data_IF_806548642186
#
_entry.id   IF_806548642186
#
_cell.length_a   1.000
_cell.length_b   1.000
_cell.length_c   1.000
_cell.angle_alpha   90.00
_cell.angle_beta   90.00
_cell.angle_gamma   90.00
#
_symmetry.space_group_name_H-M   'P 1'
#
loop_
_entity.id
_entity.type
_entity.pdbx_description
1 polymer ?
#
# COMPACT_ATOMS: atom_id res chain seq x y z
N UNK A 1 -54.48 12.97 8.54
CA UNK A 1 -54.45 11.71 8.16
C UNK A 1 -52.84 11.31 8.15
N UNK A 2 -52.73 9.86 9.41
CA UNK A 2 -51.08 10.15 9.48
C UNK A 2 -50.34 8.62 9.05
N UNK A 3 -49.49 9.39 8.15
CA UNK A 3 -47.85 8.78 7.31
C UNK A 3 -47.60 7.65 8.67
N UNK A 4 -47.23 6.35 8.55
CA UNK A 4 -46.71 5.66 8.90
C UNK A 4 -45.31 5.61 9.17
N UNK A 5 -44.77 5.27 10.63
CA UNK A 5 -43.02 5.41 11.05
C UNK A 5 -42.04 4.59 10.44
N UNK A 6 -40.59 5.33 10.37
CA UNK A 6 -39.49 3.93 10.15
C UNK A 6 -40.11 2.73 10.34
N UNK A 7 -40.58 2.14 11.56
CA UNK A 7 -40.35 0.88 12.40
C UNK A 7 -41.48 -0.32 11.58
N UNK A 8 -42.65 0.78 11.06
CA UNK A 8 -43.66 -0.15 10.44
C UNK A 8 -43.18 -0.75 8.60
N UNK A 9 -42.02 -0.16 7.98
CA UNK A 9 -41.24 -0.93 6.91
C UNK A 9 -40.45 -2.03 7.30
N UNK A 10 -40.18 -2.48 8.41
CA UNK A 10 -38.87 -3.11 8.82
C UNK A 10 -39.91 -4.50 9.03
N UNK A 11 -40.93 -4.38 9.69
CA UNK A 11 -42.03 -5.48 10.32
C UNK A 11 -42.50 -6.15 8.73
N UNK A 12 -42.57 -5.68 7.27
CA UNK A 12 -43.35 -6.42 6.17
C UNK A 12 -42.45 -6.53 5.62
N UNK A 13 -41.07 -6.25 5.98
CA UNK A 13 -39.68 -7.08 5.37
C UNK A 13 -39.27 -8.77 6.00
N UNK A 14 -40.05 -8.47 7.27
CA UNK A 14 -40.11 -9.43 7.72
C UNK A 14 -40.74 -10.68 7.74
N UNK A 15 -41.68 -10.38 7.03
CA UNK A 15 -42.75 -11.30 7.32
C UNK A 15 -42.49 -11.76 5.80
N UNK A 16 -42.30 -11.30 4.85
CA UNK A 16 -41.83 -11.99 3.96
C UNK A 16 -40.09 -13.07 3.85
N UNK A 17 -39.68 -12.45 4.43
CA UNK A 17 -38.44 -13.27 4.70
C UNK A 17 -38.90 -14.74 5.47
N UNK A 18 -39.86 -14.79 6.40
CA UNK A 18 -40.00 -15.78 7.59
C UNK A 18 -41.32 -16.96 6.45
N UNK A 19 -41.45 -16.67 5.48
CA UNK A 19 -42.42 -17.64 4.40
C UNK A 19 -41.50 -18.86 3.48
N UNK A 20 -39.77 -18.21 3.87
CA UNK A 20 -39.16 -19.10 2.83
C UNK A 20 -38.11 -20.37 3.23
N UNK A 21 -38.62 -20.60 4.90
CA UNK A 21 -37.84 -21.44 5.87
C UNK A 21 -38.38 -22.35 6.60
N UNK A 22 -39.99 -22.75 6.42
CA UNK A 22 -40.63 -23.75 6.92
C UNK A 22 -40.27 -24.99 6.65
N UNK A 23 -38.84 -25.62 6.92
CA UNK A 23 -38.56 -27.14 7.20
C UNK A 23 -38.03 -26.69 8.40
N UNK A 24 -38.61 -27.29 9.18
CA UNK A 24 -38.09 -27.85 10.89
C UNK A 24 -36.68 -28.00 10.81
N UNK A 25 -35.85 -26.49 11.90
CA UNK A 25 -34.90 -27.30 12.74
C UNK A 25 -34.95 -26.54 14.11
N UNK A 26 -35.53 -27.11 15.20
CA UNK A 26 -34.94 -26.60 16.40
C UNK A 26 -33.53 -26.04 17.04
N UNK A 27 -33.91 -24.76 17.41
CA UNK A 27 -32.44 -24.02 18.01
C UNK A 27 -32.25 -24.15 19.41
N UNK A 28 -31.86 -25.32 19.71
CA UNK A 28 -31.01 -24.74 21.22
C UNK A 28 -30.07 -23.89 21.64
N UNK A 29 -30.17 -22.88 22.25
CA UNK A 29 -29.31 -22.07 22.63
C UNK A 29 -28.19 -22.39 23.42
N UNK A 30 -27.12 -22.70 22.75
CA UNK A 30 -25.82 -23.24 23.53
C UNK A 30 -24.57 -22.18 22.88
N UNK A 31 -23.96 -21.66 24.18
CA UNK A 31 -23.12 -20.36 24.71
C UNK A 31 -21.91 -21.40 24.08
N UNK A 32 -21.10 -20.33 23.03
CA UNK A 32 -19.57 -20.34 22.86
C UNK A 32 -19.23 -19.50 21.48
N UNK A 33 -18.51 -18.53 21.68
CA UNK A 33 -18.38 -18.17 20.05
C UNK A 33 -17.13 -19.28 19.62
N UNK A 34 -17.45 -20.02 18.27
CA UNK A 34 -17.00 -20.83 17.63
C UNK A 34 -15.40 -19.78 16.98
N UNK A 35 -14.01 -20.50 17.84
CA UNK A 35 -12.81 -19.58 16.50
C UNK A 35 -12.81 -20.17 15.01
N UNK A 36 -13.05 -19.43 14.54
CA UNK A 36 -13.14 -19.47 12.93
C UNK A 36 -11.48 -19.57 12.63
N UNK A 37 -11.30 -20.82 12.34
CA UNK A 37 -9.49 -20.69 11.81
C UNK A 37 -9.37 -20.43 10.60
N UNK A 38 -9.33 -19.31 10.07
CA UNK A 38 -8.58 -19.12 8.77
C UNK A 38 -7.78 -19.67 8.81
N UNK A 39 -7.74 -20.86 7.37
CA UNK A 39 -6.40 -21.73 6.94
C UNK A 39 -5.71 -20.54 6.38
N UNK A 40 -4.97 -20.04 7.18
CA UNK A 40 -3.96 -18.96 5.94
C UNK A 40 -3.09 -19.37 4.78
N UNK A 41 -3.73 -20.38 3.79
CA UNK A 41 -3.41 -20.50 2.70
C UNK A 41 -2.49 -19.32 2.26
N UNK A 42 -1.25 -19.67 1.86
CA UNK A 42 -0.35 -18.46 1.53
C UNK A 42 -0.46 -18.63 -0.25
N UNK A 43 -1.54 -17.88 -0.85
CA UNK A 43 -1.70 -17.89 -2.24
C UNK A 43 -1.05 -16.82 -2.48
N UNK A 44 0.41 -17.35 -3.05
CA UNK A 44 0.96 -16.22 -3.49
C UNK A 44 0.65 -16.16 -4.90
N UNK A 45 -0.57 -14.99 -5.05
CA UNK A 45 -1.20 -13.95 -6.24
C UNK A 45 -0.21 -13.40 -7.07
N UNK A 46 0.59 -13.67 -8.02
CA UNK A 46 1.28 -13.11 -9.10
C UNK A 46 -0.03 -12.03 -9.56
N UNK A 47 0.63 -10.62 -9.28
CA UNK A 47 0.25 -9.77 -10.13
C UNK A 47 -0.88 -9.97 -11.26
N UNK A 48 -1.75 -10.40 -11.58
CA UNK A 48 -2.79 -10.15 -12.78
C UNK A 48 -1.99 -9.18 -14.24
N UNK A 49 -1.43 -9.79 -14.91
CA UNK A 49 -1.18 -8.10 -15.82
C UNK A 49 -1.96 -7.38 -16.10
N UNK A 50 -1.43 -6.22 -16.66
CA UNK A 50 -2.32 -4.84 -17.18
C UNK A 50 -2.69 -5.70 -17.92
N UNK A 51 -4.75 -4.77 -17.80
CA UNK A 51 -5.69 -5.11 -18.55
C UNK A 51 -5.12 -4.58 -20.12
N UNK A 52 -4.71 -3.63 -20.07
CA UNK A 52 -4.55 -2.25 -21.21
C UNK A 52 -2.96 -2.62 -21.19
N UNK A 53 -3.01 -3.71 -22.20
CA UNK A 53 -1.32 -4.05 -22.37
C UNK A 53 -0.46 -2.97 -23.53
N UNK A 54 -1.29 -2.34 -24.13
CA UNK A 54 -1.11 -1.18 -24.50
C UNK A 54 0.08 0.22 -23.95
N UNK A 55 -0.42 0.07 -22.62
CA UNK A 55 -0.11 0.85 -21.62
C UNK A 55 0.77 0.74 -21.11
N UNK A 56 1.47 -0.63 -20.81
CA UNK A 56 2.18 -1.56 -19.94
C UNK A 56 3.37 -1.43 -20.22
N UNK A 57 4.35 -0.41 -19.62
CA UNK A 57 5.82 -0.19 -19.83
C UNK A 57 6.47 -1.85 -19.78
N UNK A 58 7.38 -1.82 -20.36
CA UNK A 58 7.89 -3.34 -20.76
C UNK A 58 9.12 -3.37 -20.74
N UNK A 59 10.19 -2.08 -20.62
CA UNK A 59 11.44 -2.01 -20.65
C UNK A 59 11.45 -1.95 -19.09
N UNK A 60 12.67 -2.81 -18.01
CA UNK A 60 12.44 -2.57 -16.90
C UNK A 60 13.24 -1.14 -16.34
N UNK A 61 14.16 -1.00 -17.59
CA UNK A 61 14.92 -0.05 -17.13
C UNK A 61 13.68 1.47 -16.77
N UNK A 62 13.13 1.61 -18.04
CA UNK A 62 11.86 2.31 -17.75
C UNK A 62 11.34 2.71 -16.54
N UNK A 63 10.76 0.95 -15.71
CA UNK A 63 9.89 1.00 -14.87
C UNK A 63 10.89 1.74 -13.17
N UNK A 64 12.36 0.98 -13.15
CA UNK A 64 13.16 1.32 -12.36
C UNK A 64 13.50 3.25 -12.56
N UNK A 65 13.48 3.88 -13.75
CA UNK A 65 13.80 5.27 -13.98
C UNK A 65 12.69 5.88 -13.31
N UNK A 66 11.59 5.50 -13.69
CA UNK A 66 10.15 5.74 -12.62
C UNK A 66 10.24 5.64 -11.11
N UNK A 67 10.83 4.77 -10.55
CA UNK A 67 10.71 4.88 -9.23
C UNK A 67 11.96 5.68 -8.69
N UNK A 68 13.07 5.99 -10.05
CA UNK A 68 14.35 6.91 -9.11
C UNK A 68 13.61 8.32 -9.56
N UNK A 69 12.98 8.56 -9.94
CA UNK A 69 12.39 10.27 -10.65
C UNK A 69 11.27 10.54 -9.21
N UNK A 70 10.48 9.37 -8.92
CA UNK A 70 9.26 9.85 -8.27
C UNK A 70 9.34 10.58 -6.73
N UNK A 71 9.55 11.26 -6.21
CA UNK A 71 9.69 12.00 -4.88
C UNK A 71 8.94 11.14 -3.69
N UNK A 72 7.69 10.96 -3.82
CA UNK A 72 7.09 10.12 -2.51
C UNK A 72 6.19 9.38 -3.47
N UNK A 73 6.24 7.71 -2.43
CA UNK A 73 5.37 6.68 -2.74
C UNK A 73 4.30 6.91 -1.96
N UNK A 74 3.50 5.82 -2.51
CA UNK A 74 2.63 5.40 -0.98
C UNK A 74 2.48 4.42 -0.75
N UNK A 75 2.77 3.55 0.16
CA UNK A 75 3.08 2.29 1.18
C UNK A 75 1.33 1.73 1.35
N UNK A 76 1.10 0.83 0.75
CA UNK A 76 -0.24 0.25 0.97
C UNK A 76 0.47 -1.51 1.59
N UNK A 77 -0.17 -1.00 3.46
CA UNK A 77 -0.42 -1.91 4.45
C UNK A 77 -1.37 -2.81 4.67
N UNK A 78 -1.88 -3.90 5.25
CA UNK A 78 -3.03 -4.59 5.48
C UNK A 78 -3.15 -4.66 6.71
N UNK A 79 -3.69 -5.03 7.49
CA UNK A 79 -4.33 -5.70 8.67
C UNK A 79 -5.35 -5.79 8.88
N UNK A 80 -5.86 -6.87 9.63
CA UNK A 80 -7.72 -7.54 9.96
C UNK A 80 -8.44 -7.41 8.80
N UNK A 81 -7.75 -7.43 7.27
CA UNK A 81 -8.28 -7.42 5.99
C UNK A 81 -8.89 -5.79 5.64
N UNK A 82 -8.35 -5.12 6.66
CA UNK A 82 -8.23 -3.23 6.58
C UNK A 82 -6.78 -2.62 5.61
N UNK A 83 -7.23 -2.37 4.58
CA UNK A 83 -5.90 -1.80 3.71
C UNK A 83 -5.68 -0.43 4.50
N UNK A 84 -4.56 0.25 4.62
CA UNK A 84 -4.33 1.49 5.18
C UNK A 84 -3.24 1.65 3.98
N UNK A 85 -3.20 3.08 3.40
CA UNK A 85 -2.29 4.18 2.72
C UNK A 85 -1.42 5.05 3.09
N UNK A 86 -0.45 5.11 2.91
CA UNK A 86 0.35 6.17 3.82
C UNK A 86 1.13 6.88 2.32
N UNK A 87 1.60 7.91 2.19
CA UNK A 87 2.13 8.92 1.69
C UNK A 87 3.93 8.59 2.37
N UNK A 88 4.90 8.20 2.29
CA UNK A 88 6.44 8.21 2.27
C UNK A 88 7.41 8.66 1.34
N UNK A 89 8.40 9.43 1.79
CA UNK A 89 9.78 9.76 1.31
C UNK A 89 10.76 8.30 0.97
N UNK A 90 11.09 8.30 0.18
CA UNK A 90 11.42 6.70 -0.27
C UNK A 90 12.83 6.56 -0.85
N UNK A 91 13.96 5.91 -1.12
CA UNK A 91 14.61 6.02 -2.43
C UNK A 91 14.77 4.15 -2.81
N UNK A 92 14.85 4.00 -4.27
CA UNK A 92 14.85 3.01 -4.51
C UNK A 92 16.75 2.34 -4.83
N UNK A 93 16.68 1.27 -4.47
CA UNK A 93 17.99 0.56 -5.12
C UNK A 93 18.00 -0.68 -5.27
N UNK A 94 18.63 -1.39 -6.09
CA UNK A 94 18.55 -2.65 -6.70
C UNK A 94 17.59 -3.47 -6.68
N UNK A 95 16.20 -2.97 -6.43
CA UNK A 95 15.02 -3.80 -6.07
C UNK A 95 14.13 -4.26 -4.95
N UNK A 96 14.81 -2.80 -4.30
CA UNK A 96 14.36 -2.49 -3.04
C UNK A 96 14.34 -1.27 -2.66
N UNK A 97 13.24 -0.94 -1.82
CA UNK A 97 12.75 0.31 -1.53
C UNK A 97 12.98 0.50 -0.25
N UNK A 98 13.78 1.95 0.61
CA UNK A 98 14.08 2.50 1.75
C UNK A 98 13.18 2.81 1.99
N UNK A 99 12.37 3.22 3.30
CA UNK A 99 12.18 4.16 3.66
C UNK A 99 12.59 4.55 5.21
N UNK A 100 12.18 5.65 5.61
CA UNK A 100 12.27 6.42 6.97
C UNK A 100 10.90 6.39 7.55
N UNK A 101 11.01 6.37 9.16
CA UNK A 101 9.91 6.94 9.55
C UNK A 101 10.26 7.00 11.39
N UNK A 102 9.34 7.28 12.27
CA UNK A 102 9.05 6.63 13.72
C UNK A 102 8.80 5.23 13.80
N UNK A 103 9.46 4.95 14.82
CA UNK A 103 9.39 3.44 15.47
C UNK A 103 8.28 3.05 15.44
N UNK A 104 7.19 3.94 16.57
CA UNK A 104 5.83 3.66 16.46
C UNK A 104 4.65 4.00 15.27
N UNK A 105 3.56 3.39 15.47
CA UNK A 105 1.60 4.02 14.54
C UNK A 105 1.89 2.95 13.61
N UNK A 106 0.42 3.42 12.86
CA UNK A 106 0.12 2.52 12.42
C UNK A 106 0.67 1.44 10.89
N UNK A 107 1.67 2.39 10.47
CA UNK A 107 2.14 1.89 9.68
C UNK A 107 3.25 0.57 10.10
N UNK A 108 3.60 1.05 11.20
CA UNK A 108 4.91 0.05 11.66
C UNK A 108 4.17 -1.46 12.51
N UNK A 109 2.81 -0.77 12.76
CA UNK A 109 2.20 -2.48 13.62
C UNK A 109 1.35 -3.24 12.45
N UNK A 110 1.25 -2.51 11.41
CA UNK A 110 0.74 -3.46 10.27
C UNK A 110 1.70 -4.21 9.72
N UNK A 111 2.99 -3.24 9.51
CA UNK A 111 4.50 -4.20 8.96
C UNK A 111 4.41 -5.66 9.58
N UNK A 112 4.51 -5.38 10.90
CA UNK A 112 4.48 -6.15 12.29
C UNK A 112 3.86 -7.42 12.10
N UNK A 113 2.91 -7.20 12.02
CA UNK A 113 1.69 -8.07 11.74
C UNK A 113 1.55 -8.89 10.21
N UNK A 114 1.93 -8.34 9.75
CA UNK A 114 1.57 -8.66 8.06
C UNK A 114 2.51 -7.92 6.92
N UNK A 115 3.56 -8.67 6.84
CA UNK A 115 4.69 -7.83 6.20
C UNK A 115 4.43 -7.72 4.63
N UNK A 116 3.17 -8.04 3.93
CA UNK A 116 3.26 -8.13 2.86
C UNK A 116 2.60 -6.43 2.81
N UNK A 117 3.45 -5.87 1.55
CA UNK A 117 2.88 -4.85 1.19
C UNK A 117 2.77 -4.37 -0.47
N UNK A 118 1.90 -3.24 -1.05
CA UNK A 118 1.90 -2.86 -2.22
C UNK A 118 2.79 -0.89 -2.06
N UNK A 119 3.22 -0.76 -2.85
CA UNK A 119 4.17 0.53 -3.39
C UNK A 119 3.79 0.70 -4.46
N UNK A 120 3.58 2.22 -4.48
CA UNK A 120 2.72 2.95 -5.52
C UNK A 120 3.81 4.05 -5.54
N UNK A 121 3.99 4.46 -6.99
CA UNK A 121 4.64 5.90 -7.56
C UNK A 121 4.51 5.99 -8.62
N UNK A 122 3.83 7.36 -8.63
CA UNK A 122 3.51 8.14 -10.40
C UNK A 122 4.12 8.92 -10.33
N UNK A 123 4.74 9.44 -12.25
CA UNK A 123 4.87 10.80 -12.17
C UNK A 123 4.21 11.55 -13.20
N UNK A 124 3.95 12.62 -12.95
CA UNK A 124 2.88 13.24 -13.94
C UNK A 124 3.32 14.44 -14.37
N UNK A 125 2.39 15.49 -15.81
CA UNK A 125 2.66 16.43 -16.67
C UNK A 125 1.30 16.56 -17.14
N UNK A 126 1.08 17.94 -16.67
CA UNK A 126 -0.04 18.61 -17.20
C UNK A 126 0.53 19.34 -18.51
N UNK A 127 -0.02 18.85 -19.88
CA UNK A 127 0.55 19.61 -20.62
C UNK A 127 -0.83 20.70 -21.15
N UNK A 128 -0.48 21.94 -21.47
CA UNK A 128 -1.57 22.65 -21.31
C UNK A 128 -1.39 23.39 -22.81
N UNK A 129 -2.79 24.10 -23.52
CA UNK A 129 -2.74 24.66 -25.02
C UNK A 129 -3.66 25.93 -24.56
N UNK A 130 -3.35 26.56 -25.43
CA UNK A 130 -4.12 27.81 -25.45
C UNK A 130 -5.74 27.25 -25.91
N UNK A 131 -5.82 26.42 -26.67
CA UNK A 131 -7.34 25.36 -27.20
C UNK A 131 -7.81 24.82 -25.66
N UNK A 132 -8.74 24.30 -25.12
CA UNK A 132 -9.07 23.45 -23.77
C UNK A 132 -8.91 22.21 -24.37
N UNK A 133 -9.25 21.99 -25.77
CA UNK A 133 -9.51 20.57 -26.63
C UNK A 133 -8.57 19.99 -26.35
N UNK A 134 -7.13 21.05 -26.36
CA UNK A 134 -5.63 19.79 -26.69
C UNK A 134 -5.17 20.07 -25.47
N UNK A 135 -5.69 20.32 -24.03
CA UNK A 135 -5.18 19.82 -22.73
C UNK A 135 -5.17 18.49 -23.08
N UNK A 136 -3.80 17.91 -22.45
CA UNK A 136 -3.42 16.29 -22.36
C UNK A 136 -2.50 16.44 -20.48
N UNK A 137 -2.55 15.08 -20.07
CA UNK A 137 -2.53 14.62 -19.32
C UNK A 137 -1.52 13.40 -19.04
N UNK A 138 0.06 13.91 -19.23
CA UNK A 138 0.92 12.33 -19.21
C UNK A 138 1.08 11.86 -17.98
N UNK A 139 1.02 10.53 -17.57
CA UNK A 139 1.35 9.95 -16.35
C UNK A 139 2.47 8.73 -16.29
N UNK A 140 3.24 8.60 -15.97
CA UNK A 140 3.59 7.05 -15.21
C UNK A 140 3.66 6.45 -13.94
N UNK A 141 3.10 5.61 -13.90
CA UNK A 141 3.42 5.10 -12.37
C UNK A 141 3.59 3.52 -12.70
N UNK A 142 4.16 3.14 -11.36
CA UNK A 142 4.57 1.36 -10.90
C UNK A 142 3.96 1.27 -9.75
N UNK A 143 3.42 0.32 -9.47
CA UNK A 143 2.77 -0.19 -8.74
C UNK A 143 4.09 -1.97 -8.19
N UNK A 144 4.22 -1.54 -7.06
CA UNK A 144 5.49 -3.07 -6.81
C UNK A 144 4.71 -3.81 -5.65
N UNK A 145 4.71 -5.04 -5.65
CA UNK A 145 4.30 -6.10 -4.12
C UNK A 145 5.69 -6.74 -3.91
N UNK A 146 5.83 -6.25 -2.67
CA UNK A 146 7.13 -6.83 -1.89
C UNK A 146 6.71 -7.46 -0.50
N UNK A 147 7.70 -7.42 0.42
CA UNK A 147 7.84 -7.77 1.57
C UNK A 147 8.96 -6.79 2.32
N UNK A 148 8.03 -5.89 3.44
CA UNK A 148 8.42 -5.31 3.95
C UNK A 148 9.36 -5.48 5.49
N UNK A 149 10.51 -5.05 5.86
CA UNK A 149 11.57 -5.42 7.06
C UNK A 149 11.99 -4.40 7.71
N UNK A 150 11.67 -4.01 8.99
CA UNK A 150 12.18 -3.51 9.79
C UNK A 150 13.33 -3.95 9.92
N UNK A 151 14.79 -2.56 9.56
CA UNK A 151 15.96 -2.76 9.78
C UNK A 151 16.20 -2.90 11.39
N UNK A 152 17.35 -3.32 11.65
CA UNK A 152 17.52 -3.56 13.07
C UNK A 152 19.20 -3.09 13.49
N UNK A 153 20.04 -3.92 12.74
CA UNK A 153 21.29 -3.25 12.58
C UNK A 153 21.71 -1.80 12.62
N UNK A 154 21.97 -1.17 13.33
CA UNK A 154 22.43 -0.07 13.16
C UNK A 154 23.68 0.49 11.65
N UNK A 155 24.17 -0.23 11.29
CA UNK A 155 24.95 -0.42 10.12
C UNK A 155 24.04 -0.67 8.41
N UNK A 156 22.68 -0.96 8.16
CA UNK A 156 21.68 -1.43 7.50
C UNK A 156 20.88 -0.27 7.83
N UNK A 157 20.77 0.45 8.61
CA UNK A 157 19.95 1.44 8.75
C UNK A 157 20.75 2.89 8.24
N UNK A 158 21.93 2.79 8.88
CA UNK A 158 22.56 3.98 7.92
C UNK A 158 23.38 3.89 6.82
N UNK A 159 22.92 2.83 6.26
CA UNK A 159 23.61 2.72 4.48
C UNK A 159 21.56 3.23 4.17
N UNK A 160 21.04 2.97 4.54
CA UNK A 160 19.85 3.16 3.93
C UNK A 160 19.12 4.73 4.01
N UNK A 161 19.70 5.35 5.04
CA UNK A 161 19.12 6.73 5.50
C UNK A 161 20.47 7.45 4.31
N UNK A 162 21.45 7.17 4.36
CA UNK A 162 22.53 7.78 3.09
C UNK A 162 21.93 7.70 2.22
N UNK A 163 21.93 6.82 1.24
CA UNK A 163 20.91 7.06 0.03
C UNK A 163 19.68 7.40 -0.11
N UNK A 164 18.61 7.49 1.29
CA UNK A 164 17.72 8.62 1.45
C UNK A 164 18.48 10.25 1.09
N UNK A 165 19.35 10.36 1.93
CA UNK A 165 19.89 11.57 1.87
C UNK A 165 20.80 12.15 0.36
N UNK A 166 21.59 11.13 0.01
CA UNK A 166 21.65 11.26 -1.41
C UNK A 166 20.77 11.78 -2.45
N UNK A 167 19.61 11.17 -2.30
CA UNK A 167 18.35 11.14 -2.95
C UNK A 167 17.63 13.02 -2.91
N UNK A 168 17.52 13.04 -1.68
CA UNK A 168 16.63 14.32 -1.39
C UNK A 168 17.59 15.39 -0.92
N UNK A 169 19.07 15.27 -1.14
CA UNK A 169 19.43 16.40 -0.33
C UNK A 169 21.22 16.40 -1.01
N UNK A 170 21.60 16.02 -1.97
CA UNK A 170 23.06 15.37 -2.57
C UNK A 170 23.98 16.37 -2.42
N UNK A 171 24.77 15.68 -1.80
CA UNK A 171 25.99 16.83 -1.42
C UNK A 171 25.68 17.95 -0.36
N UNK A 172 24.68 17.38 0.64
CA UNK A 172 24.24 18.86 1.58
C UNK A 172 24.60 17.98 3.01
N UNK A 173 25.15 18.47 4.07
CA UNK A 173 25.32 18.25 4.88
C UNK A 173 26.27 17.61 5.64
N UNK A 174 26.38 17.39 7.17
CA UNK A 174 27.44 16.20 7.23
C UNK A 174 27.28 15.27 7.01
N UNK A 175 28.38 14.05 7.28
CA UNK A 175 27.90 12.77 7.00
C UNK A 175 27.46 12.27 8.06
N UNK A 176 26.49 10.85 7.37
CA UNK A 176 25.77 10.51 8.74
C UNK A 176 26.35 9.94 9.05
N UNK A 177 26.21 9.21 10.83
CA UNK A 177 26.99 8.66 11.61
C UNK A 177 26.45 7.41 12.59
N UNK A 178 26.79 7.13 13.11
CA UNK A 178 26.12 6.11 14.12
C UNK A 178 25.66 7.20 15.21
N UNK A 179 26.77 7.91 15.73
CA UNK A 179 26.03 8.97 16.78
C UNK A 179 24.72 9.84 16.34
N UNK A 180 24.38 9.81 15.28
CA UNK A 180 23.31 10.22 14.48
C UNK A 180 21.99 10.17 14.98
N UNK A 181 22.06 8.40 14.51
CA UNK A 181 20.97 7.36 15.00
C UNK A 181 20.74 7.08 16.88
N UNK A 182 21.96 7.40 17.08
CA UNK A 182 21.87 7.21 19.27
C UNK A 182 20.93 8.38 19.68
N UNK A 183 21.08 9.41 18.54
CA UNK A 183 20.68 11.05 19.17
C UNK A 183 19.20 11.04 18.97
N UNK A 184 18.80 10.21 17.65
CA UNK A 184 17.62 10.49 17.28
C UNK A 184 16.76 8.59 17.47
N UNK A 185 16.26 8.64 18.32
CA UNK A 185 15.95 7.12 19.33
C UNK A 185 14.33 7.22 18.32
N UNK A 186 13.74 7.90 17.78
CA UNK A 186 12.73 7.36 17.26
C UNK A 186 12.68 7.12 15.95
N UNK A 187 13.40 7.42 15.43
CA UNK A 187 13.97 7.09 14.06
C UNK A 187 13.81 5.52 13.76
N UNK A 188 13.07 5.00 12.69
CA UNK A 188 13.49 3.92 12.10
C UNK A 188 13.25 3.64 10.55
N UNK A 189 13.85 2.89 9.94
CA UNK A 189 14.27 2.14 8.64
C UNK A 189 13.78 0.86 8.41
N UNK A 190 12.48 1.11 6.98
CA UNK A 190 11.86 0.02 6.29
C UNK A 190 13.09 -0.08 5.34
N UNK A 191 13.17 -1.62 5.11
CA UNK A 191 13.03 -1.92 3.65
C UNK A 191 12.04 -2.94 3.00
N UNK A 192 12.13 -2.94 1.81
CA UNK A 192 10.49 -3.29 1.12
C UNK A 192 11.54 -4.24 0.12
N UNK A 193 11.56 -5.66 0.26
CA UNK A 193 11.97 -6.60 -1.29
C UNK A 193 11.09 -6.35 -2.30
N UNK A 194 11.18 -6.25 -3.51
CA UNK A 194 10.55 -6.23 -4.28
C UNK A 194 10.20 -7.62 -5.22
N UNK A 195 9.50 -7.82 -5.05
CA UNK A 195 8.85 -9.07 -5.55
C UNK A 195 8.35 -9.04 -7.00
N UNK A 196 7.36 -7.98 -7.22
CA UNK A 196 7.21 -8.12 -8.34
C UNK A 196 6.63 -5.94 -8.55
N UNK A 197 6.89 -5.94 -9.81
CA UNK A 197 6.62 -4.74 -10.26
C UNK A 197 5.87 -4.72 -11.73
N UNK A 198 4.92 -3.70 -11.85
CA UNK A 198 4.38 -3.29 -12.88
C UNK A 198 4.05 -1.78 -13.69
N UNK A 199 4.54 -1.48 -14.66
CA UNK A 199 4.66 -0.06 -15.15
C UNK A 199 3.65 0.23 -15.80
N UNK A 200 3.18 1.34 -15.88
CA UNK A 200 2.13 1.59 -16.70
C UNK A 200 2.36 3.49 -17.31
N UNK A 201 1.82 3.51 -18.48
CA UNK A 201 2.18 5.02 -19.13
C UNK A 201 0.75 5.36 -19.90
N UNK A 202 0.51 6.43 -19.61
CA UNK A 202 -0.92 7.02 -20.34
C UNK A 202 -0.44 8.47 -20.99
N UNK A 203 -0.75 8.67 -21.87
CA UNK A 203 -1.21 8.41 -23.27
C UNK A 203 0.47 6.68 -23.69
N UNK A 204 0.06 6.04 -24.17
CA UNK A 204 0.97 5.01 -24.43
C UNK A 204 2.30 5.41 -25.17
#
# INVERSE_FOLDING_TARGET
MGGLTPDEHMEDTLLRWNRLNDRGLTISKSSSPQKTNYIQTTVVRTMTGLRRKDKEIKDKTEIEAVLREATVGRLGTSRDDTPYVVPVSYVYDNGKIIIHGAKQGKKMEDIAANPRVCFEVDTSEIITSDDPCNYSYRYKSVIANGTAKILEDPHEKLAGLRLLTEKYAPGKGPELTEEHLKKNRNLNVVEITIHEMVGKKSPA
#
